data_IF_930230054901
#
_entry.id   IF_930230054901
#
_cell.length_a   1.000
_cell.length_b   1.000
_cell.length_c   1.000
_cell.angle_alpha   90.00
_cell.angle_beta   90.00
_cell.angle_gamma   90.00
#
_symmetry.space_group_name_H-M   'P 1'
#
loop_
_entity.id
_entity.type
_entity.pdbx_description
1 polymer ?
#
# COMPACT_ATOMS: atom_id res chain seq x y z
N UNK A 1 -13.79 -0.52 26.75
CA UNK A 1 -13.65 0.52 26.14
C UNK A 1 -12.95 0.67 24.63
N UNK A 2 -13.59 0.33 23.86
CA UNK A 2 -13.33 0.31 22.34
C UNK A 2 -12.85 1.70 21.78
N UNK A 3 -11.47 1.67 21.76
CA UNK A 3 -10.67 2.64 21.19
C UNK A 3 -11.14 2.42 19.26
N UNK A 4 -12.30 3.08 18.77
CA UNK A 4 -12.42 3.22 17.37
C UNK A 4 -11.16 4.00 16.90
N UNK A 5 -10.91 3.26 15.86
CA UNK A 5 -9.70 3.89 14.80
C UNK A 5 -9.78 5.47 14.77
N UNK A 6 -9.15 6.06 14.99
CA UNK A 6 -9.00 7.33 14.34
C UNK A 6 -9.68 7.74 12.78
N UNK A 7 -10.50 7.90 12.01
CA UNK A 7 -11.05 7.35 11.01
C UNK A 7 -11.05 9.18 10.37
N UNK A 8 -10.90 9.15 9.28
CA UNK A 8 -10.84 10.64 8.60
C UNK A 8 -12.63 10.42 8.19
N UNK A 9 -13.23 11.11 9.30
CA UNK A 9 -14.24 11.37 9.29
C UNK A 9 -14.58 12.91 8.37
N UNK A 10 -14.84 12.85 6.90
CA UNK A 10 -15.69 13.89 5.95
C UNK A 10 -16.63 14.18 6.31
N UNK A 11 -16.70 15.49 6.55
CA UNK A 11 -18.29 16.45 7.11
C UNK A 11 -18.65 16.34 5.95
N UNK A 12 -18.51 16.13 4.38
CA UNK A 12 -19.63 15.79 3.31
C UNK A 12 -19.56 14.67 2.76
N UNK A 13 -19.23 13.59 3.54
CA UNK A 13 -19.34 12.08 3.22
C UNK A 13 -21.07 12.20 3.09
N UNK A 14 -20.72 10.86 1.43
CA UNK A 14 -21.97 10.73 0.79
C UNK A 14 -22.06 8.85 0.90
N UNK A 15 -20.90 8.83 1.06
CA UNK A 15 -20.82 7.30 1.24
C UNK A 15 -20.20 6.48 2.65
N UNK A 16 -20.31 5.46 3.22
CA UNK A 16 -19.84 4.71 4.31
C UNK A 16 -18.92 3.67 3.50
N UNK A 17 -17.45 3.34 3.69
CA UNK A 17 -17.11 2.18 3.47
C UNK A 17 -16.62 1.22 4.87
N UNK A 18 -17.23 -0.06 4.41
CA UNK A 18 -16.95 -0.56 6.01
C UNK A 18 -15.69 -2.21 5.68
N UNK A 19 -14.74 -1.64 6.57
CA UNK A 19 -13.72 -2.88 6.63
C UNK A 19 -14.54 -4.23 6.95
N UNK A 20 -13.64 -5.14 6.43
CA UNK A 20 -13.91 -6.66 6.55
C UNK A 20 -14.15 -6.89 7.96
N UNK A 21 -12.95 -6.01 8.85
CA UNK A 21 -13.46 -5.98 10.15
C UNK A 21 -14.87 -5.55 10.93
N UNK A 22 -16.13 -4.72 10.21
CA UNK A 22 -16.76 -3.99 10.48
C UNK A 22 -16.18 -2.51 11.15
N UNK A 23 -15.43 -1.97 10.78
CA UNK A 23 -14.82 -0.67 10.99
C UNK A 23 -16.14 0.36 9.58
N UNK A 24 -16.36 1.20 10.20
CA UNK A 24 -16.99 1.94 9.34
C UNK A 24 -16.24 3.55 9.10
N UNK A 25 -16.08 3.72 7.62
CA UNK A 25 -15.10 5.12 7.25
C UNK A 25 -16.02 5.56 6.22
N UNK A 26 -16.49 7.18 6.97
CA UNK A 26 -17.03 8.12 6.37
C UNK A 26 -16.29 8.66 5.07
N UNK A 27 -16.60 8.69 3.82
CA UNK A 27 -16.09 9.65 2.89
C UNK A 27 -16.87 10.09 1.83
N UNK A 28 -16.30 11.10 1.02
CA UNK A 28 -16.52 11.35 -0.14
C UNK A 28 -16.52 10.64 -1.63
N UNK A 29 -17.43 10.00 -2.06
CA UNK A 29 -17.12 9.49 -3.35
C UNK A 29 -16.35 10.60 -4.54
N UNK A 30 -16.44 11.53 -4.65
CA UNK A 30 -15.59 12.64 -5.55
C UNK A 30 -14.72 12.43 -5.49
N UNK A 31 -13.67 11.75 -4.20
CA UNK A 31 -12.32 12.24 -3.67
C UNK A 31 -11.89 10.66 -4.47
N UNK A 32 -12.64 9.73 -3.68
CA UNK A 32 -12.32 8.28 -4.31
C UNK A 32 -12.15 8.06 -5.78
N UNK A 33 -13.46 8.56 -6.27
CA UNK A 33 -13.49 8.64 -8.05
C UNK A 33 -12.34 9.42 -8.77
N UNK A 34 -11.16 10.16 -8.16
CA UNK A 34 -10.95 10.96 -8.76
C UNK A 34 -9.48 10.28 -8.67
N UNK A 35 -9.13 9.62 -7.52
CA UNK A 35 -7.87 9.21 -7.08
C UNK A 35 -7.96 7.58 -7.95
N UNK A 36 -9.07 6.75 -8.21
CA UNK A 36 -9.48 5.68 -8.28
C UNK A 36 -10.93 5.43 -9.26
N UNK A 37 -10.77 4.51 -10.66
CA UNK A 37 -11.46 4.41 -11.42
C UNK A 37 -11.93 3.07 -10.75
N UNK A 38 -10.74 1.91 -10.11
CA UNK A 38 -12.47 1.36 -9.35
C UNK A 38 -13.62 1.86 -8.51
N UNK A 39 -13.19 2.45 -7.76
CA UNK A 39 -13.77 3.71 -6.77
C UNK A 39 -15.00 4.10 -7.81
N UNK A 40 -14.88 4.45 -8.93
CA UNK A 40 -15.95 5.33 -9.77
C UNK A 40 -16.85 4.34 -10.08
N UNK A 41 -16.52 3.24 -10.83
CA UNK A 41 -17.37 1.84 -11.01
C UNK A 41 -17.76 1.07 -9.82
N UNK A 42 -17.25 1.30 -8.78
CA UNK A 42 -18.16 0.46 -7.25
C UNK A 42 -19.48 1.58 -6.97
N UNK A 43 -19.11 2.76 -7.31
CA UNK A 43 -20.17 3.87 -6.80
C UNK A 43 -21.14 3.67 -7.78
N UNK A 44 -21.18 4.20 -9.28
CA UNK A 44 -21.51 3.30 -10.45
C UNK A 44 -22.57 1.98 -10.03
N UNK A 45 -22.18 0.95 -10.04
CA UNK A 45 -22.85 -0.13 -9.67
C UNK A 45 -23.93 -0.58 -8.89
N UNK A 46 -23.34 0.48 -7.58
CA UNK A 46 -24.24 0.62 -6.70
C UNK A 46 -24.76 -0.54 -5.40
N UNK A 47 -23.70 -0.99 -5.29
CA UNK A 47 -24.21 -2.27 -4.53
C UNK A 47 -24.12 -1.87 -2.74
N UNK A 48 -25.12 -1.31 -2.51
CA UNK A 48 -24.95 -0.69 -0.82
C UNK A 48 -26.14 -1.87 -0.86
N UNK A 49 -25.30 -2.12 0.95
CA UNK A 49 -26.28 -2.78 1.83
C UNK A 49 -27.37 -1.48 2.16
N UNK A 50 -28.17 -1.48 1.59
CA UNK A 50 -29.47 -0.25 2.15
C UNK A 50 -29.92 -0.91 3.36
N UNK A 51 -29.76 -0.56 4.82
CA UNK A 51 -30.42 -0.17 6.08
C UNK A 51 -30.90 1.29 5.64
N UNK A 52 -32.39 1.36 6.09
CA UNK A 52 -32.85 2.48 6.20
C UNK A 52 -33.02 3.66 6.54
N UNK A 53 -31.95 4.14 7.21
CA UNK A 53 -31.90 5.42 7.73
C UNK A 53 -30.17 6.11 7.34
N UNK A 54 -29.09 5.68 6.83
CA UNK A 54 -28.09 6.04 6.82
C UNK A 54 -27.85 6.33 5.74
N UNK A 55 -26.58 6.72 5.42
CA UNK A 55 -25.22 7.07 3.97
C UNK A 55 -25.23 5.86 3.46
N UNK A 56 -25.21 5.29 1.94
CA UNK A 56 -25.11 4.12 1.32
C UNK A 56 -23.87 3.20 1.71
N UNK A 57 -23.62 2.23 2.30
CA UNK A 57 -22.72 1.42 3.10
C UNK A 57 -21.96 0.46 1.51
N UNK A 58 -21.04 0.55 2.07
CA UNK A 58 -19.99 -0.76 1.13
C UNK A 58 -19.22 -1.53 2.08
N UNK A 59 -19.00 -2.78 1.55
CA UNK A 59 -18.35 -3.87 2.67
C UNK A 59 -16.91 -4.03 1.94
N UNK A 60 -16.32 -3.88 2.05
CA UNK A 60 -14.84 -3.85 1.58
C UNK A 60 -14.09 -4.93 2.47
N UNK A 61 -12.83 -5.87 1.26
CA UNK A 61 -11.99 -7.13 2.05
C UNK A 61 -11.30 -6.95 2.81
N UNK A 62 -10.55 -5.18 2.69
CA UNK A 62 -9.95 -4.61 3.71
C UNK A 62 -9.70 -4.71 5.04
N UNK A 63 -8.77 -4.89 6.25
CA UNK A 63 -9.25 -4.98 7.26
C UNK A 63 -9.28 -3.32 7.81
N UNK A 64 -9.39 -2.68 8.69
CA UNK A 64 -9.50 -1.52 8.99
C UNK A 64 -8.37 -1.07 9.01
N UNK A 65 -7.23 -1.34 9.77
CA UNK A 65 -5.72 -1.10 9.48
C UNK A 65 -5.20 -0.55 8.08
N UNK A 66 -5.45 -1.36 6.90
CA UNK A 66 -5.23 -1.24 5.58
C UNK A 66 -5.86 0.05 4.65
N UNK A 67 -7.04 -0.46 5.12
CA UNK A 67 -8.13 1.32 4.78
C UNK A 67 -7.88 1.81 5.04
N UNK A 68 -7.63 2.30 6.92
CA UNK A 68 -7.54 3.50 6.99
C UNK A 68 -5.96 3.92 7.11
N UNK A 69 -5.07 3.31 6.63
CA UNK A 69 -4.04 4.07 5.71
C UNK A 69 -4.24 4.24 4.39
N UNK A 70 -4.87 3.62 3.44
CA UNK A 70 -5.52 3.58 2.24
C UNK A 70 -6.23 5.13 2.30
N UNK A 71 -6.75 5.33 3.23
CA UNK A 71 -7.55 6.60 3.48
C UNK A 71 -7.02 7.63 3.88
N UNK A 72 -5.91 7.90 4.84
CA UNK A 72 -5.30 8.28 5.09
C UNK A 72 -4.34 9.14 4.17
N UNK A 73 -3.91 8.16 3.24
CA UNK A 73 -2.82 8.93 2.00
C UNK A 73 -3.67 9.86 0.44
N UNK A 74 -4.93 9.31 0.35
CA UNK A 74 -5.97 10.22 0.42
C UNK A 74 -6.60 11.10 0.72
N UNK A 75 -6.25 11.64 1.99
CA UNK A 75 -7.01 12.52 2.89
C UNK A 75 -5.96 13.36 3.61
N UNK A 76 -4.76 13.50 3.08
CA UNK A 76 -3.59 13.75 3.76
C UNK A 76 -4.02 14.97 4.90
N UNK A 77 -4.88 15.66 4.73
CA UNK A 77 -5.34 16.81 5.54
C UNK A 77 -5.93 16.77 6.47
N UNK A 78 -6.38 15.61 6.70
CA UNK A 78 -7.47 15.03 7.73
C UNK A 78 -7.02 14.29 8.94
N UNK A 79 -5.65 13.81 7.86
CA UNK A 79 -4.45 12.63 9.45
C UNK A 79 -3.48 13.59 9.70
N UNK A 80 -3.51 13.73 11.37
CA UNK A 80 -2.25 14.06 12.44
C UNK A 80 -1.35 13.82 12.45
N UNK A 81 -1.62 12.61 11.57
CA UNK A 81 -0.23 11.57 11.74
C UNK A 81 0.27 11.05 10.76
N UNK A 82 1.48 10.55 9.67
CA UNK A 82 1.78 9.99 8.91
C UNK A 82 1.22 8.44 8.95
N UNK A 83 0.73 8.00 8.20
CA UNK A 83 0.51 6.07 8.78
C UNK A 83 1.96 5.50 9.20
N UNK A 84 1.42 4.74 10.37
CA UNK A 84 2.40 3.36 9.97
C UNK A 84 1.97 2.53 10.31
N UNK A 85 2.91 1.48 9.49
CA UNK A 85 2.36 -0.31 9.60
C UNK A 85 2.79 -0.80 10.70
N UNK A 86 1.56 -1.45 11.50
CA UNK A 86 2.57 -2.28 12.38
C UNK A 86 2.94 -3.55 12.18
N UNK A 87 3.39 -4.51 10.89
CA UNK A 87 4.06 -5.19 10.15
C UNK A 87 4.29 -5.13 9.05
N UNK A 88 5.26 -5.95 8.18
CA UNK A 88 5.27 -5.62 6.72
C UNK A 88 4.15 -6.42 5.94
N UNK A 89 3.77 -7.61 6.58
CA UNK A 89 2.26 -8.01 6.38
C UNK A 89 1.05 -7.22 5.92
N UNK A 90 1.22 -6.31 6.67
CA UNK A 90 -0.01 -5.32 7.02
C UNK A 90 0.25 -4.01 5.46
N UNK A 91 2.04 -3.96 5.37
CA UNK A 91 2.22 -3.36 4.53
C UNK A 91 2.18 -4.07 3.19
N UNK A 92 2.30 -4.93 2.72
CA UNK A 92 2.09 -5.75 1.24
C UNK A 92 0.57 -6.16 0.93
N UNK A 93 -0.28 -5.94 2.18
CA UNK A 93 -1.79 -5.47 1.77
C UNK A 93 -2.40 -4.53 1.27
N UNK A 94 -1.36 -3.41 2.19
CA UNK A 94 -2.00 -2.46 1.48
C UNK A 94 -1.64 -2.30 0.12
N UNK A 95 -0.09 -2.48 -0.05
CA UNK A 95 0.35 -2.20 -1.55
C UNK A 95 -0.64 -3.10 -2.17
N UNK A 96 -0.93 -4.17 -2.26
CA UNK A 96 -2.19 -4.57 -3.09
C UNK A 96 -3.21 -4.28 -3.19
N UNK A 97 -3.71 -3.44 -2.07
CA UNK A 97 -4.90 -2.81 -2.13
C UNK A 97 -4.69 -1.50 -3.17
N UNK A 98 -3.12 -0.96 -2.71
CA UNK A 98 -3.28 0.02 -4.16
C UNK A 98 -2.91 -0.17 -5.45
N UNK A 99 -3.09 -1.63 -5.87
CA UNK A 99 -3.23 -2.03 -6.84
C UNK A 99 -4.38 -2.85 -7.40
N UNK A 100 -4.91 -3.22 -6.31
CA UNK A 100 -6.26 -3.46 -6.84
C UNK A 100 -7.47 -2.69 -6.61
N UNK A 101 -7.19 -1.12 -6.34
CA UNK A 101 -8.31 0.06 -6.57
C UNK A 101 -7.10 0.46 -7.27
N UNK A 102 -6.16 0.46 -8.37
CA UNK A 102 -5.68 1.06 -9.42
C UNK A 102 -5.42 2.41 -8.97
N UNK A 103 -5.03 3.20 -7.64
CA UNK A 103 -4.60 4.25 -6.87
C UNK A 103 -3.57 4.74 -8.30
N UNK A 104 -3.83 6.25 -8.79
CA UNK A 104 -2.87 6.11 -9.76
C UNK A 104 -2.49 7.66 -9.31
N UNK A 105 -1.70 8.14 -10.01
CA UNK A 105 -0.38 9.53 -10.46
C UNK A 105 0.43 9.34 -8.80
N UNK A 106 0.61 10.65 -8.29
CA UNK A 106 1.41 10.59 -7.15
C UNK A 106 0.68 9.66 -6.12
N UNK A 107 -0.10 9.42 -5.76
CA UNK A 107 -0.11 8.42 -4.72
C UNK A 107 0.25 7.37 -4.34
N UNK A 108 0.42 6.75 -5.87
CA UNK A 108 1.35 5.54 -6.13
C UNK A 108 2.82 5.51 -5.93
N UNK A 109 3.03 6.48 -6.03
CA UNK A 109 4.43 6.90 -5.18
C UNK A 109 4.84 7.18 -3.94
N UNK A 110 3.81 7.91 -3.46
CA UNK A 110 3.61 7.76 -1.98
C UNK A 110 3.38 6.70 -1.12
N UNK A 111 2.17 5.70 -1.94
CA UNK A 111 1.90 4.26 -1.07
C UNK A 111 3.49 3.76 -1.08
N UNK A 112 4.23 3.75 -2.05
CA UNK A 112 5.79 2.72 -2.11
C UNK A 112 6.50 3.55 -1.29
N UNK A 113 6.61 4.93 -0.99
CA UNK A 113 7.82 5.52 -0.13
C UNK A 113 7.28 5.51 1.26
N UNK A 114 6.48 5.36 1.26
CA UNK A 114 5.86 5.44 2.97
C UNK A 114 6.16 3.56 3.20
N UNK A 115 5.87 2.64 2.79
CA UNK A 115 6.45 1.33 2.87
C UNK A 115 7.84 1.38 3.08
N UNK A 116 8.81 1.85 1.77
CA UNK A 116 10.03 1.78 1.36
C UNK A 116 10.57 2.34 2.86
N UNK A 117 10.12 3.25 3.18
CA UNK A 117 11.19 4.45 4.51
C UNK A 117 10.48 3.22 5.66
N UNK A 118 9.85 2.58 5.78
CA UNK A 118 9.57 1.57 7.10
C UNK A 118 10.46 0.36 7.03
N UNK A 119 10.69 -0.61 5.64
CA UNK A 119 10.77 -1.46 5.81
C UNK A 119 12.04 -1.41 5.04
N UNK A 120 12.66 -0.88 4.12
CA UNK A 120 13.94 -1.04 3.25
C UNK A 120 14.97 -1.77 4.11
N UNK A 121 15.28 -1.00 5.63
CA UNK A 121 16.36 -1.93 6.09
C UNK A 121 16.26 -3.49 6.36
N UNK A 122 15.08 -3.87 6.78
CA UNK A 122 14.52 -5.07 7.28
C UNK A 122 14.24 -6.02 5.79
N UNK A 123 13.44 -5.93 5.19
CA UNK A 123 12.85 -6.51 3.86
C UNK A 123 13.62 -5.77 2.76
N UNK A 124 14.86 -5.43 2.15
CA UNK A 124 14.77 -5.13 1.49
C UNK A 124 14.46 -5.95 -0.19
N UNK A 125 15.16 -7.39 -0.10
CA UNK A 125 14.60 -8.16 -1.53
C UNK A 125 12.91 -8.08 -1.66
N UNK A 126 12.60 -8.76 -0.59
CA UNK A 126 10.53 -8.33 -0.49
C UNK A 126 10.18 -7.09 -1.27
N UNK A 127 11.02 -5.69 -0.35
CA UNK A 127 10.43 -4.85 -1.10
C UNK A 127 10.98 -4.63 -2.98
N UNK A 128 12.25 -5.02 -3.43
CA UNK A 128 12.49 -5.26 -4.74
C UNK A 128 11.48 -5.73 -5.33
N UNK A 129 11.49 -7.62 -4.54
CA UNK A 129 10.73 -8.15 -5.42
C UNK A 129 8.66 -7.86 -5.51
N UNK A 130 8.29 -6.95 -4.57
CA UNK A 130 6.75 -6.61 -4.31
C UNK A 130 7.22 -5.09 -5.69
N UNK A 131 7.94 -4.68 -6.19
CA UNK A 131 7.83 -3.75 -6.70
C UNK A 131 8.28 -4.22 -8.23
N UNK A 132 8.61 -5.65 -8.37
CA UNK A 132 8.46 -6.40 -9.62
C UNK A 132 7.49 -7.14 -9.85
N UNK A 133 6.99 -7.29 -9.16
CA UNK A 133 5.40 -7.80 -9.06
C UNK A 133 4.09 -7.19 -9.64
N UNK A 134 4.82 -6.19 -9.06
CA UNK A 134 3.24 -5.22 -9.71
C UNK A 134 3.84 -4.21 -10.79
N UNK A 135 4.97 -4.70 -11.57
CA UNK A 135 5.33 -4.12 -12.93
C UNK A 135 5.57 -2.52 -12.80
N UNK A 136 6.03 -1.62 -11.12
CA UNK A 136 6.36 -0.53 -11.49
C UNK A 136 7.50 0.00 -11.75
N UNK A 137 7.84 -0.23 -13.10
CA UNK A 137 9.21 -0.16 -13.38
C UNK A 137 9.55 0.93 -13.20
N UNK A 138 9.16 2.65 -12.88
CA UNK A 138 10.04 4.07 -12.42
C UNK A 138 10.22 3.89 -11.03
N UNK A 139 10.01 2.42 -10.41
CA UNK A 139 10.63 2.19 -8.56
C UNK A 139 11.33 0.95 -9.12
N UNK A 140 11.49 -0.31 -10.33
CA UNK A 140 12.35 -1.21 -9.81
C UNK A 140 13.71 -0.85 -10.21
N UNK A 141 14.55 0.23 -10.83
CA UNK A 141 15.61 0.24 -10.59
C UNK A 141 15.93 1.53 -9.53
N UNK A 142 15.35 2.20 -8.53
CA UNK A 142 15.80 2.77 -7.70
C UNK A 142 15.77 1.87 -6.11
N UNK A 143 14.56 0.55 -5.98
CA UNK A 143 14.36 -0.36 -5.36
C UNK A 143 15.63 -1.27 -5.60
N UNK A 144 15.94 -1.74 -6.89
CA UNK A 144 16.95 -2.57 -6.56
C UNK A 144 18.87 -1.40 -6.23
N UNK A 145 18.76 -0.39 -6.84
CA UNK A 145 19.88 0.20 -6.01
C UNK A 145 19.91 0.10 -4.54
N UNK A 146 18.73 0.48 -3.99
CA UNK A 146 18.50 0.59 -2.19
C UNK A 146 19.22 -0.78 -1.90
N UNK A 147 18.34 -1.80 -2.68
CA UNK A 147 18.19 -3.08 -1.95
C UNK A 147 19.83 -3.76 -2.43
N UNK A 148 20.65 -3.09 -3.28
CA UNK A 148 22.49 -3.81 -3.25
C UNK A 148 23.03 -3.04 -2.55
N UNK A 149 22.51 -2.21 -1.77
CA UNK A 149 23.78 -1.12 -0.70
C UNK A 149 23.52 -1.75 0.54
N UNK A 150 22.44 -2.54 0.87
CA UNK A 150 22.19 -3.32 2.08
C UNK A 150 23.72 -4.23 1.98
N UNK A 151 24.50 -4.14 3.00
CA UNK A 151 25.72 -4.86 3.23
C UNK A 151 25.70 -6.37 3.35
N UNK A 152 24.66 -7.13 3.94
CA UNK A 152 24.71 -8.41 3.41
C UNK A 152 24.50 -9.17 2.14
N UNK A 153 23.87 -8.53 1.63
CA UNK A 153 23.68 -8.88 0.34
C UNK A 153 24.91 -8.57 -0.39
N UNK A 154 25.30 -7.09 -0.69
CA UNK A 154 27.04 -6.88 -1.40
C UNK A 154 27.96 -8.38 -0.95
N UNK A 155 27.94 -8.48 0.34
CA UNK A 155 28.99 -9.65 0.81
C UNK A 155 28.62 -10.86 -0.03
N UNK A 156 27.19 -11.15 -0.43
CA UNK A 156 26.99 -12.51 -0.85
C UNK A 156 26.97 -12.23 -2.31
N UNK A 157 26.93 -11.09 -2.94
CA UNK A 157 27.31 -11.20 -4.27
C UNK A 157 28.87 -11.01 -4.74
N UNK A 158 29.78 -10.20 -4.19
CA UNK A 158 31.14 -10.12 -4.21
C UNK A 158 31.65 -11.70 -3.90
N UNK A 159 30.86 -12.47 -3.35
CA UNK A 159 31.57 -14.14 -2.69
C UNK A 159 31.26 -14.81 -4.01
N UNK A 160 30.07 -14.72 -4.77
CA UNK A 160 29.60 -15.65 -5.86
C UNK A 160 30.14 -14.86 -6.69
N UNK A 161 30.40 -13.31 -7.05
CA UNK A 161 31.33 -13.08 -8.19
C UNK A 161 32.85 -13.60 -7.81
N UNK A 162 33.71 -13.49 -7.00
CA UNK A 162 34.86 -14.14 -6.35
C UNK A 162 34.73 -15.83 -6.38
N UNK A 163 33.76 -16.48 -6.10
CA UNK A 163 33.84 -17.71 -6.64
C UNK A 163 33.83 -18.48 -7.73
N UNK A 164 33.08 -17.75 -8.61
CA UNK A 164 33.13 -17.48 -10.72
C UNK A 164 34.29 -17.35 -10.85
N UNK A 165 34.89 -16.37 -10.50
CA UNK A 165 36.38 -15.54 -11.03
C UNK A 165 36.98 -16.99 -10.87
N UNK A 166 37.38 -17.67 -9.25
CA UNK A 166 37.98 -18.48 -8.83
C UNK A 166 38.14 -19.53 -9.67
N UNK A 167 36.72 -20.11 -10.97
CA UNK A 167 36.21 -21.41 -10.59
C UNK A 167 36.69 -21.00 -12.78
N UNK A 168 36.57 -20.01 -12.91
CA UNK A 168 37.09 -19.94 -13.95
C UNK A 168 39.03 -19.76 -14.51
N UNK A 169 39.64 -19.60 -13.37
CA UNK A 169 41.13 -19.52 -13.66
C UNK A 169 41.55 -20.74 -13.13
N UNK A 170 40.39 -21.79 -12.53
CA UNK A 170 41.16 -23.36 -12.11
C UNK A 170 40.49 -24.34 -13.13
N UNK A 171 40.02 -23.63 -14.20
CA UNK A 171 39.45 -24.69 -15.38
C UNK A 171 40.68 -24.61 -16.32
N UNK A 172 41.74 -25.14 -16.21
CA UNK A 172 42.70 -25.62 -16.99
C UNK A 172 43.31 -26.74 -16.43
#
# INVERSE_FOLDING_TARGET
MQSQPRTPDDPNADVILRSSDGVDFRVAKRILSHVSPVFTDLFARGFYLQQSTTLPTIILKESSGVLGVLLRLIYPGTAQENPVFRTFEEAQLFLSAIVRYQVVGSYKEQAWKLVNCQFLAEHPVSIYAIVCHYGWQNLVEVAAQETLKIRELALSVQHRKALRAFKATMGC
#
